data_IF_867954544909
#
_entry.id   IF_867954544909
#
_cell.length_a   1.000
_cell.length_b   1.000
_cell.length_c   1.000
_cell.angle_alpha   90.00
_cell.angle_beta   90.00
_cell.angle_gamma   90.00
#
_symmetry.space_group_name_H-M   'P 1'
#
loop_
_entity.id
_entity.type
_entity.pdbx_description
1 polymer ?
#
# COMPACT_ATOMS: atom_id res chain seq x y z
N UNK A 1 3.12 -22.51 -29.38
CA UNK A 1 2.54 -23.42 -28.95
C UNK A 1 1.18 -23.79 -30.24
N UNK A 2 1.22 -24.96 -30.62
CA UNK A 2 0.40 -25.35 -31.86
C UNK A 2 -0.90 -25.88 -30.90
N UNK A 3 -1.90 -25.20 -30.54
CA UNK A 3 -3.44 -25.37 -30.19
C UNK A 3 -4.38 -26.33 -31.12
N UNK A 4 -4.19 -25.71 -32.71
CA UNK A 4 -4.81 -26.32 -33.28
C UNK A 4 -3.67 -27.04 -34.50
N UNK A 5 -4.51 -28.44 -34.72
CA UNK A 5 -3.65 -28.88 -35.61
C UNK A 5 -3.73 -28.88 -37.11
N UNK A 6 -4.73 -27.84 -37.46
CA UNK A 6 -4.92 -27.11 -38.90
C UNK A 6 -4.39 -25.82 -39.35
N UNK A 7 -4.41 -25.78 -40.47
CA UNK A 7 -4.58 -24.15 -40.68
C UNK A 7 -5.36 -23.47 -40.51
N UNK A 8 -5.35 -22.14 -40.64
CA UNK A 8 -6.51 -21.64 -40.84
C UNK A 8 -7.24 -21.53 -42.62
N UNK A 9 -6.60 -22.25 -43.69
CA UNK A 9 -7.20 -22.44 -44.66
C UNK A 9 -7.98 -23.80 -44.27
N UNK A 10 -7.45 -24.72 -43.36
CA UNK A 10 -7.70 -26.10 -44.17
C UNK A 10 -9.49 -25.98 -42.39
N UNK A 11 -9.29 -24.74 -41.79
CA UNK A 11 -10.30 -24.65 -40.70
C UNK A 11 -11.10 -23.62 -41.80
N UNK A 12 -11.06 -22.70 -42.65
CA UNK A 12 -12.13 -22.19 -43.10
C UNK A 12 -12.64 -22.93 -44.14
N UNK A 13 -12.28 -24.11 -44.45
CA UNK A 13 -12.63 -25.13 -45.43
C UNK A 13 -13.59 -26.22 -44.68
N UNK A 14 -13.84 -25.91 -43.80
CA UNK A 14 -14.64 -26.97 -42.95
C UNK A 14 -15.95 -26.43 -42.79
N UNK A 15 -17.49 -27.58 -43.52
CA UNK A 15 -18.21 -26.90 -42.74
C UNK A 15 -18.91 -26.66 -41.41
N UNK A 16 -19.69 -25.34 -41.23
CA UNK A 16 -19.19 -24.46 -40.31
C UNK A 16 -19.58 -25.34 -38.95
N UNK A 17 -20.70 -26.50 -39.20
CA UNK A 17 -21.20 -27.36 -37.79
C UNK A 17 -19.53 -28.29 -37.23
N UNK A 18 -18.72 -28.49 -38.14
CA UNK A 18 -17.59 -29.34 -38.09
C UNK A 18 -16.83 -28.17 -37.46
N UNK A 19 -16.35 -27.38 -37.87
CA UNK A 19 -15.55 -26.12 -37.58
C UNK A 19 -16.08 -25.56 -36.04
N UNK A 20 -17.26 -25.57 -35.68
CA UNK A 20 -17.83 -25.20 -34.28
C UNK A 20 -17.58 -25.97 -33.25
N UNK A 21 -17.85 -27.46 -33.73
CA UNK A 21 -17.64 -28.90 -33.05
C UNK A 21 -15.82 -28.61 -32.45
N UNK A 22 -14.81 -28.63 -33.63
CA UNK A 22 -13.72 -28.64 -33.25
C UNK A 22 -13.01 -27.63 -32.45
N UNK A 23 -13.36 -26.43 -32.34
CA UNK A 23 -13.04 -25.24 -31.14
C UNK A 23 -13.39 -25.44 -30.25
N UNK A 24 -14.74 -25.52 -30.36
CA UNK A 24 -15.52 -26.00 -28.98
C UNK A 24 -14.58 -27.34 -28.06
N UNK A 25 -14.02 -28.47 -28.99
CA UNK A 25 -13.33 -29.00 -28.10
C UNK A 25 -11.68 -28.48 -28.02
N UNK A 26 -10.94 -28.06 -28.63
CA UNK A 26 -9.82 -27.18 -28.28
C UNK A 26 -10.08 -26.47 -27.49
N UNK A 27 -11.07 -25.55 -27.41
CA UNK A 27 -10.93 -24.53 -26.24
C UNK A 27 -11.37 -25.35 -24.95
N UNK A 28 -12.05 -26.36 -24.32
CA UNK A 28 -12.15 -27.64 -23.48
C UNK A 28 -10.73 -28.29 -23.46
N UNK A 29 -9.77 -28.25 -24.16
CA UNK A 29 -8.73 -28.70 -23.74
C UNK A 29 -7.84 -27.45 -23.58
N UNK A 30 -7.86 -26.07 -24.11
CA UNK A 30 -7.25 -24.93 -23.68
C UNK A 30 -7.13 -25.32 -22.16
N UNK A 31 -8.86 -24.72 -21.81
CA UNK A 31 -9.47 -24.39 -20.74
C UNK A 31 -8.78 -25.45 -19.47
N UNK A 32 -8.43 -26.75 -19.95
CA UNK A 32 -8.13 -28.05 -18.74
C UNK A 32 -6.62 -27.46 -18.60
N UNK A 33 -5.94 -27.53 -19.99
CA UNK A 33 -4.52 -27.51 -19.74
C UNK A 33 -3.88 -25.89 -18.54
N UNK A 34 -4.97 -24.50 -19.35
CA UNK A 34 -4.45 -24.12 -18.23
C UNK A 34 -4.89 -24.25 -16.69
N UNK A 35 -6.14 -24.97 -16.45
CA UNK A 35 -6.31 -25.43 -15.00
C UNK A 35 -5.15 -26.65 -14.98
N UNK A 36 -4.67 -27.16 -15.48
CA UNK A 36 -3.82 -27.87 -14.44
C UNK A 36 -2.10 -27.69 -14.55
N UNK A 37 -1.86 -26.27 -15.77
CA UNK A 37 -0.34 -25.62 -15.74
C UNK A 37 -0.60 -24.62 -14.28
N UNK A 38 -1.46 -24.32 -13.21
CA UNK A 38 -1.58 -24.03 -12.09
C UNK A 38 -1.19 -24.51 -10.82
N UNK A 39 -0.03 -24.59 -10.78
CA UNK A 39 0.63 -25.06 -9.36
C UNK A 39 -0.04 -25.29 -8.10
N UNK A 40 -0.39 -26.44 -7.56
CA UNK A 40 -1.16 -26.55 -6.58
C UNK A 40 -0.98 -25.57 -5.23
N UNK A 41 0.51 -25.42 -5.49
CA UNK A 41 0.93 -24.68 -4.44
C UNK A 41 0.84 -23.23 -4.89
N UNK A 42 0.74 -22.55 -5.77
CA UNK A 42 -0.13 -21.59 -5.84
C UNK A 42 -1.56 -20.87 -5.81
N UNK A 43 -2.38 -22.22 -6.01
CA UNK A 43 -3.64 -21.96 -5.44
C UNK A 43 -3.71 -21.96 -3.96
N UNK A 44 -2.91 -22.79 -3.23
CA UNK A 44 -2.32 -22.88 -1.40
C UNK A 44 -2.02 -21.47 -1.37
N UNK A 45 -1.28 -20.72 -1.72
CA UNK A 45 -0.84 -19.52 -1.55
C UNK A 45 -1.79 -18.81 -1.51
N UNK A 46 -2.66 -18.77 -2.57
CA UNK A 46 -3.86 -17.70 -2.77
C UNK A 46 -4.65 -17.94 -1.75
N UNK A 47 -5.12 -19.30 -1.49
CA UNK A 47 -6.09 -19.89 -0.29
C UNK A 47 -5.53 -19.02 1.36
N UNK A 48 -4.40 -19.37 1.03
CA UNK A 48 -3.94 -18.27 2.48
C UNK A 48 -3.94 -17.25 2.70
N UNK A 49 -3.58 -16.76 1.60
CA UNK A 49 -3.97 -15.04 1.68
C UNK A 49 -5.13 -14.83 1.69
N UNK A 50 -5.97 -15.16 0.82
CA UNK A 50 -7.48 -15.07 1.23
C UNK A 50 -8.11 -15.34 2.56
N UNK A 51 -7.53 -16.32 3.21
CA UNK A 51 -7.99 -16.67 4.21
C UNK A 51 -7.50 -16.48 5.43
N UNK A 52 -6.12 -15.55 5.59
CA UNK A 52 -5.11 -14.72 6.52
C UNK A 52 -6.16 -12.79 5.90
N UNK A 53 -6.53 -12.78 4.44
CA UNK A 53 -7.61 -11.73 4.60
C UNK A 53 -8.92 -11.31 5.17
N UNK A 54 -9.79 -12.86 5.32
CA UNK A 54 -10.78 -12.82 5.86
C UNK A 54 -10.41 -13.06 6.97
N UNK A 55 -9.87 -13.47 7.40
CA UNK A 55 -9.44 -13.62 9.34
C UNK A 55 -8.73 -12.01 9.88
N UNK A 56 -8.37 -11.54 8.97
CA UNK A 56 -8.14 -10.24 9.34
C UNK A 56 -10.11 -9.30 9.23
N UNK A 57 -9.97 -8.95 10.58
CA UNK A 57 -11.39 -8.65 10.26
C UNK A 57 -11.40 -7.35 9.68
N UNK A 58 -12.16 -7.39 8.53
CA UNK A 58 -12.49 -6.50 7.88
C UNK A 58 -12.87 -5.25 8.16
N UNK A 59 -12.41 -4.30 9.21
CA UNK A 59 -12.47 -3.15 9.14
C UNK A 59 -12.98 -2.37 7.48
N UNK A 60 -14.42 -3.19 7.41
CA UNK A 60 -14.50 -2.66 5.84
C UNK A 60 -14.61 -0.76 5.61
N UNK A 61 -14.86 -0.48 4.40
CA UNK A 61 -14.89 1.47 4.57
C UNK A 61 -16.06 1.75 4.94
N UNK A 62 -17.36 0.79 5.45
CA UNK A 62 -18.50 1.03 5.32
C UNK A 62 -18.41 1.37 6.96
N UNK A 63 -17.92 0.16 7.89
CA UNK A 63 -17.67 0.23 9.33
C UNK A 63 -16.18 1.58 10.32
N UNK A 64 -15.32 2.11 8.94
CA UNK A 64 -14.71 2.75 8.86
C UNK A 64 -15.34 4.41 9.16
N UNK A 65 -15.86 4.42 7.95
CA UNK A 65 -16.80 5.62 7.81
C UNK A 65 -18.31 5.90 9.49
N UNK A 66 -18.97 4.32 9.38
CA UNK A 66 -19.77 4.95 10.30
C UNK A 66 -18.82 5.00 12.01
N UNK A 67 -18.02 4.75 12.03
CA UNK A 67 -17.12 5.02 13.24
C UNK A 67 -16.39 6.15 13.21
N UNK A 68 -16.07 7.21 12.00
CA UNK A 68 -15.34 8.80 12.07
C UNK A 68 -16.69 9.19 12.42
N UNK A 69 -17.94 9.11 12.04
CA UNK A 69 -19.31 9.84 12.14
C UNK A 69 -19.75 9.45 13.73
N UNK A 70 -19.75 8.26 14.16
CA UNK A 70 -20.21 7.79 15.75
C UNK A 70 -18.90 8.42 16.90
N UNK A 71 -17.60 8.82 16.41
CA UNK A 71 -16.71 9.34 17.32
C UNK A 71 -16.02 10.58 16.98
N UNK A 72 -17.11 10.95 16.28
CA UNK A 72 -16.79 12.64 15.09
C UNK A 72 -15.31 12.87 14.58
N UNK A 73 -14.66 12.05 14.52
CA UNK A 73 -12.76 11.97 14.07
C UNK A 73 -12.49 13.37 12.87
N UNK A 74 -13.15 13.80 12.65
CA UNK A 74 -13.38 14.83 11.57
C UNK A 74 -12.48 16.01 12.76
N UNK A 75 -12.62 16.16 13.43
CA UNK A 75 -11.88 16.75 14.73
C UNK A 75 -10.42 16.29 14.54
N UNK A 76 -9.58 17.16 14.49
CA UNK A 76 -8.18 16.42 14.42
C UNK A 76 -7.95 16.02 16.58
N UNK A 77 -8.47 16.61 17.35
CA UNK A 77 -8.29 16.54 18.69
C UNK A 77 -9.48 15.18 18.79
N UNK A 78 -10.60 14.86 18.61
CA UNK A 78 -11.41 13.57 18.86
C UNK A 78 -10.08 12.63 18.23
N UNK A 79 -9.76 12.62 17.04
CA UNK A 79 -9.32 11.67 16.20
C UNK A 79 -7.63 11.53 17.05
N UNK A 80 -7.23 12.28 17.70
CA UNK A 80 -5.95 11.82 18.70
C UNK A 80 -6.16 10.99 19.59
N UNK A 81 -7.16 11.49 20.26
CA UNK A 81 -7.34 10.79 21.61
C UNK A 81 -8.33 9.69 21.24
N UNK A 82 -9.24 9.40 20.03
CA UNK A 82 -9.70 7.84 19.68
C UNK A 82 -7.76 7.28 19.62
N UNK A 83 -6.59 7.34 18.49
CA UNK A 83 -5.72 6.83 18.47
C UNK A 83 -5.01 6.44 20.08
N UNK A 84 -5.26 7.33 21.11
CA UNK A 84 -5.02 6.96 21.98
C UNK A 84 -5.23 5.71 22.93
N UNK A 85 -6.83 5.86 23.10
CA UNK A 85 -7.41 5.52 23.74
C UNK A 85 -8.24 4.12 23.50
N UNK A 86 -8.28 4.06 22.08
CA UNK A 86 -7.94 2.77 21.09
C UNK A 86 -9.40 1.96 21.50
N UNK A 87 -10.78 2.44 21.51
CA UNK A 87 -11.94 1.76 22.47
C UNK A 87 -12.10 0.99 21.95
N UNK A 88 -12.27 0.57 20.30
CA UNK A 88 -12.46 -0.16 19.57
C UNK A 88 -11.41 -1.43 19.05
N UNK A 89 -10.13 -1.14 20.26
CA UNK A 89 -9.32 -2.50 19.63
C UNK A 89 -8.44 -2.50 18.49
N UNK A 90 -8.68 -1.59 17.86
CA UNK A 90 -8.59 -1.64 16.33
C UNK A 90 -6.55 -1.99 16.30
N UNK A 91 -6.47 -2.77 14.86
CA UNK A 91 -5.17 -3.08 14.80
C UNK A 91 -4.74 -0.98 14.00
N UNK A 92 -3.02 -1.58 13.97
CA UNK A 92 -2.35 -0.24 13.51
C UNK A 92 -2.85 0.27 11.95
N UNK A 93 -3.31 -0.44 11.35
CA UNK A 93 -3.71 -0.54 10.05
C UNK A 93 -5.17 0.24 10.03
N UNK A 94 -5.98 -0.74 10.50
CA UNK A 94 -7.25 0.68 10.57
C UNK A 94 -6.94 1.33 11.04
N UNK A 95 -6.59 1.70 12.34
CA UNK A 95 -6.16 2.98 12.87
C UNK A 95 -5.64 4.16 11.58
N UNK A 96 -4.81 4.00 11.09
CA UNK A 96 -4.12 4.51 10.05
C UNK A 96 -4.82 4.85 8.97
N UNK A 97 -5.72 4.04 8.51
CA UNK A 97 -6.70 3.95 7.70
C UNK A 97 -8.28 4.91 7.87
N UNK A 98 -8.56 4.77 9.03
CA UNK A 98 -9.24 6.36 10.02
C UNK A 98 -8.61 7.21 9.86
N UNK A 99 -7.00 7.59 10.20
CA UNK A 99 -6.33 9.04 10.32
C UNK A 99 -6.20 9.19 8.71
N UNK A 100 -6.14 8.36 7.98
CA UNK A 100 -6.33 8.95 6.35
C UNK A 100 -7.46 9.55 5.91
N UNK A 101 -8.71 9.01 6.55
CA UNK A 101 -9.72 8.87 6.11
C UNK A 101 -10.43 10.79 6.36
N UNK A 102 -10.01 10.89 7.82
CA UNK A 102 -10.18 12.12 9.01
C UNK A 102 -9.89 13.43 8.75
N UNK A 103 -8.56 13.91 7.30
CA UNK A 103 -8.09 14.77 7.62
C UNK A 103 -8.80 15.86 7.17
N UNK A 104 -9.34 16.67 7.89
CA UNK A 104 -10.29 17.70 7.75
C UNK A 104 -10.14 18.62 6.66
N UNK A 105 -8.42 19.16 6.93
CA UNK A 105 -8.03 19.93 6.32
C UNK A 105 -7.08 19.49 5.01
N UNK A 106 -7.53 18.32 4.70
CA UNK A 106 -7.29 18.09 3.19
C UNK A 106 -7.25 18.58 2.23
N UNK A 107 -8.78 19.30 1.98
CA UNK A 107 -8.93 20.63 1.05
C UNK A 107 -8.35 21.46 0.89
N UNK A 108 -8.37 22.02 2.22
CA UNK A 108 -7.34 23.82 2.52
C UNK A 108 -6.10 23.04 1.72
N UNK A 109 -5.55 22.21 2.21
CA UNK A 109 -3.59 22.12 1.91
C UNK A 109 -3.68 21.69 0.57
N UNK A 110 -4.90 21.11 0.39
CA UNK A 110 -4.73 20.27 -1.70
C UNK A 110 -4.22 18.92 -0.83
N UNK A 111 -4.34 18.55 0.54
CA UNK A 111 -3.71 17.25 0.71
C UNK A 111 -4.16 16.16 0.51
N UNK A 112 -3.84 15.63 -0.64
CA UNK A 112 -3.87 13.85 -1.25
C UNK A 112 -3.39 13.00 -0.74
N UNK A 113 -4.10 11.84 -0.57
CA UNK A 113 -2.94 10.60 -0.03
C UNK A 113 -3.20 9.74 -0.98
N UNK A 114 -1.69 9.39 -1.28
CA UNK A 114 -1.21 8.71 -2.33
C UNK A 114 -2.01 7.23 -2.82
N UNK A 115 -2.75 6.81 -3.05
CA UNK A 115 -2.99 5.68 -3.60
C UNK A 115 -2.20 4.47 -3.36
N UNK A 116 -1.89 3.35 -2.48
CA UNK A 116 -1.23 2.20 -2.33
C UNK A 116 -0.51 1.48 -3.15
N UNK A 117 -1.57 1.89 -4.90
CA UNK A 117 -0.97 1.18 -6.12
C UNK A 117 -0.42 2.11 -6.70
N UNK A 118 -0.23 3.51 -6.09
CA UNK A 118 0.83 4.46 -6.72
C UNK A 118 2.20 4.01 -5.96
N UNK A 119 2.46 3.85 -4.53
CA UNK A 119 3.02 3.69 -3.32
C UNK A 119 3.53 2.61 -3.68
N UNK A 120 2.67 1.42 -4.09
CA UNK A 120 3.52 0.00 -4.25
C UNK A 120 4.28 0.25 -5.94
N UNK A 121 3.88 1.09 -6.80
CA UNK A 121 4.35 1.62 -7.87
C UNK A 121 6.52 2.23 -7.80
N UNK A 122 5.92 3.43 -6.91
CA UNK A 122 7.06 4.14 -6.39
C UNK A 122 8.13 2.92 -5.71
N UNK A 123 7.70 1.94 -4.56
CA UNK A 123 8.49 1.49 -3.84
C UNK A 123 9.46 0.34 -5.32
N UNK A 124 8.67 0.09 -6.23
CA UNK A 124 9.65 -0.48 -7.32
C UNK A 124 10.40 0.23 -7.89
N UNK A 125 10.07 1.52 -7.74
CA UNK A 125 11.32 2.54 -8.60
C UNK A 125 12.50 2.66 -7.07
N UNK A 126 12.53 2.51 -6.27
CA UNK A 126 13.31 2.92 -5.55
C UNK A 126 14.72 2.19 -5.57
N UNK A 127 15.90 3.05 -5.50
CA UNK A 127 17.14 2.48 -5.69
C UNK A 127 17.67 2.45 -4.19
N UNK A 128 18.54 0.88 -4.61
CA UNK A 128 18.97 0.18 -3.86
C UNK A 128 20.56 1.15 -3.84
N UNK A 129 20.95 1.04 -2.29
CA UNK A 129 22.36 1.40 -1.71
C UNK A 129 23.17 0.97 -1.34
N UNK A 130 24.46 0.91 -1.72
CA UNK A 130 25.64 0.20 -1.18
C UNK A 130 26.28 1.01 0.11
N UNK A 131 25.41 1.60 0.55
CA UNK A 131 25.83 2.30 2.04
C UNK A 131 25.06 1.72 3.36
N UNK A 132 26.21 1.70 4.28
CA UNK A 132 26.03 1.49 5.71
C UNK A 132 25.20 2.78 6.10
N UNK A 133 24.49 3.47 5.67
CA UNK A 133 24.10 4.36 6.34
C UNK A 133 23.35 5.67 5.22
N UNK A 134 22.09 5.50 5.22
CA UNK A 134 21.62 6.44 4.09
C UNK A 134 20.35 7.51 4.73
N UNK A 135 20.30 8.44 4.47
CA UNK A 135 19.30 9.88 4.34
C UNK A 135 18.31 10.00 3.43
N UNK A 136 17.16 9.83 4.12
CA UNK A 136 15.44 10.23 3.34
C UNK A 136 15.35 11.10 3.97
N UNK A 137 14.69 11.69 2.80
CA UNK A 137 13.19 13.20 3.56
C UNK A 137 12.20 12.56 2.35
N UNK A 138 11.01 12.61 3.85
CA UNK A 138 9.90 12.60 3.20
C UNK A 138 9.01 14.05 3.17
N UNK A 139 9.30 14.75 2.51
CA UNK A 139 8.69 16.12 2.50
C UNK A 139 7.12 16.52 2.62
N UNK A 140 6.15 15.76 2.81
CA UNK A 140 4.73 16.11 2.13
C UNK A 140 4.11 14.35 3.16
N UNK A 141 4.53 14.06 5.07
CA UNK A 141 4.64 12.88 4.98
C UNK A 141 2.90 12.29 5.26
N UNK A 142 2.01 13.53 5.72
CA UNK A 142 1.03 13.35 6.16
C UNK A 142 0.66 11.86 7.55
N UNK A 143 0.07 11.00 7.04
CA UNK A 143 0.31 9.85 8.07
C UNK A 143 1.01 8.81 7.75
N UNK A 144 1.71 9.44 7.03
CA UNK A 144 3.12 8.18 6.99
C UNK A 144 3.16 7.03 6.08
N UNK A 145 2.19 7.26 4.48
CA UNK A 145 1.81 6.00 3.88
C UNK A 145 3.52 5.58 3.09
N UNK A 146 4.08 6.10 2.80
CA UNK A 146 5.69 5.90 2.41
C UNK A 146 5.97 4.79 3.24
N UNK A 147 6.09 5.22 4.94
CA UNK A 147 6.96 5.04 5.72
C UNK A 147 7.48 3.39 5.80
N UNK A 148 6.12 2.60 5.62
CA UNK A 148 6.18 1.09 5.90
C UNK A 148 6.99 0.48 4.81
N UNK A 149 6.97 0.86 3.36
CA UNK A 149 7.47 0.57 1.98
C UNK A 149 9.29 1.07 2.49
N UNK A 150 9.15 1.95 2.96
CA UNK A 150 10.97 2.76 3.30
C UNK A 150 11.27 1.59 3.98
N UNK A 151 10.48 1.11 5.28
CA UNK A 151 11.06 0.48 5.87
C UNK A 151 11.82 -1.15 5.41
N UNK A 152 10.62 -1.49 4.80
CA UNK A 152 10.65 -2.75 4.16
C UNK A 152 12.08 -2.87 3.05
N UNK A 153 11.91 -1.92 2.32
CA UNK A 153 13.13 -1.43 0.86
C UNK A 153 14.63 -1.15 1.68
N UNK A 154 14.59 -1.14 2.85
CA UNK A 154 15.68 -0.63 3.24
C UNK A 154 16.11 -1.38 4.68
N UNK A 155 15.60 -2.40 5.00
CA UNK A 155 15.47 -2.95 5.91
C UNK A 155 16.74 -3.93 5.97
N UNK A 156 17.95 -4.41 5.44
CA UNK A 156 19.27 -4.68 5.26
C UNK A 156 20.04 -3.46 5.51
N UNK A 157 19.68 -2.28 5.41
CA UNK A 157 20.82 -1.06 5.65
C UNK A 157 21.10 -0.94 7.11
N UNK A 158 22.27 -0.73 7.78
CA UNK A 158 22.46 -0.97 8.78
C UNK A 158 21.88 0.32 9.58
N UNK A 159 21.81 1.69 9.37
CA UNK A 159 20.94 2.82 9.34
C UNK A 159 20.32 3.70 8.53
N UNK A 160 19.12 4.07 8.62
CA UNK A 160 18.17 4.59 8.12
C UNK A 160 17.41 5.53 8.64
N UNK A 161 18.02 6.98 8.58
CA UNK A 161 17.62 8.18 9.15
C UNK A 161 16.98 8.54 7.98
N UNK A 162 15.40 8.51 8.30
CA UNK A 162 14.43 9.73 7.30
C UNK A 162 14.09 10.81 8.74
N UNK A 163 14.17 11.96 7.74
CA UNK A 163 13.50 13.37 8.75
C UNK A 163 11.78 13.25 7.64
N UNK A 164 11.02 13.18 8.41
CA UNK A 164 9.52 13.77 7.64
C UNK A 164 9.11 14.32 7.81
N UNK A 165 8.57 15.49 7.16
CA UNK A 165 8.57 17.18 7.39
C UNK A 165 6.47 16.63 6.61
N UNK A 166 6.03 18.19 7.51
CA UNK A 166 4.86 18.56 7.42
C UNK A 166 4.22 19.51 7.71
N UNK A 167 3.62 20.28 7.37
CA UNK A 167 3.29 21.77 7.44
C UNK A 167 2.04 21.58 8.70
N UNK A 168 0.99 20.81 8.26
CA UNK A 168 0.27 20.36 9.68
C UNK A 168 1.14 19.71 10.79
N UNK A 169 1.08 20.22 11.69
CA UNK A 169 1.63 19.83 13.42
C UNK A 169 1.09 18.37 13.99
N UNK A 170 -0.35 18.54 13.56
CA UNK A 170 -0.93 17.27 14.25
C UNK A 170 -1.12 16.45 13.05
N UNK A 171 -0.76 16.22 11.81
CA UNK A 171 -0.36 14.67 11.22
C UNK A 171 0.83 14.36 11.80
N UNK A 172 1.74 15.12 12.02
CA UNK A 172 2.78 14.64 12.39
C UNK A 172 2.87 13.52 13.84
N UNK A 173 1.61 14.73 14.81
CA UNK A 173 1.92 14.13 15.97
C UNK A 173 0.73 12.96 15.64
N UNK A 174 -0.46 12.63 14.78
CA UNK A 174 -1.06 11.29 14.91
C UNK A 174 0.34 10.51 13.68
N UNK A 175 0.75 10.53 13.16
CA UNK A 175 2.03 9.99 12.61
C UNK A 175 2.65 9.34 13.80
N UNK A 176 3.19 10.08 14.59
CA UNK A 176 4.34 9.58 15.88
C UNK A 176 2.85 8.25 16.79
N UNK A 177 2.06 8.44 17.26
CA UNK A 177 0.92 8.25 17.82
C UNK A 177 0.66 6.55 17.26
N UNK A 178 0.64 6.59 15.76
CA UNK A 178 0.73 5.64 15.14
C UNK A 178 2.09 4.60 15.13
N UNK A 179 3.46 5.59 14.85
CA UNK A 179 4.17 4.60 14.89
C UNK A 179 4.46 3.95 16.56
N UNK A 180 4.11 4.68 17.41
CA UNK A 180 4.70 4.34 18.60
C UNK A 180 3.64 3.13 18.81
N UNK A 181 2.87 2.44 18.34
CA UNK A 181 1.79 1.50 17.92
C UNK A 181 2.40 -0.07 17.06
N UNK A 182 3.29 0.41 16.73
CA UNK A 182 4.08 -0.44 15.56
C UNK A 182 5.66 -0.78 16.04
N UNK A 183 5.98 -1.97 15.93
CA UNK A 183 7.10 -2.67 16.13
C UNK A 183 8.31 -1.71 14.91
N UNK A 184 8.76 -0.67 15.28
CA UNK A 184 9.75 0.10 14.59
C UNK A 184 11.19 -1.22 13.97
N UNK A 185 11.27 -0.78 13.19
CA UNK A 185 12.77 -1.47 12.82
C UNK A 185 13.58 -0.67 13.57
N UNK A 186 14.42 -2.06 14.13
CA UNK A 186 15.95 -1.12 14.94
C UNK A 186 17.20 -0.37 14.07
N UNK A 187 16.89 -0.20 13.21
CA UNK A 187 17.79 0.49 12.14
C UNK A 187 17.47 1.69 11.39
N UNK A 188 16.07 2.11 11.83
CA UNK A 188 15.19 3.03 11.54
C UNK A 188 15.06 4.20 12.54
N UNK A 189 16.23 5.20 11.74
CA UNK A 189 15.63 6.43 12.93
C UNK A 189 14.97 7.64 12.49
N UNK A 190 13.66 8.03 12.97
CA UNK A 190 13.17 9.19 12.65
C UNK A 190 12.90 10.36 12.93
N UNK A 191 12.97 11.68 12.13
CA UNK A 191 12.95 12.96 12.88
C UNK A 191 11.80 13.42 12.08
N UNK A 192 10.81 14.60 13.11
CA UNK A 192 9.79 15.07 12.54
C UNK A 192 10.12 16.34 12.41
N UNK A 193 9.65 17.26 11.66
CA UNK A 193 9.96 18.05 11.01
C UNK A 193 8.15 19.02 10.78
N UNK A 194 8.38 19.86 11.82
CA UNK A 194 7.05 20.73 11.54
C UNK A 194 7.44 21.88 10.39
N UNK A 195 7.00 22.24 9.28
CA UNK A 195 7.79 23.01 8.52
C UNK A 195 7.21 22.96 7.12
N UNK A 196 6.65 24.00 6.48
CA UNK A 196 6.57 23.64 4.81
C UNK A 196 7.52 23.86 4.18
N UNK A 197 7.79 23.10 3.54
CA UNK A 197 9.05 22.17 3.12
C UNK A 197 9.78 23.17 1.99
N UNK A 198 8.51 23.74 1.05
CA UNK A 198 9.02 24.67 -0.37
C UNK A 198 9.49 25.88 1.01
N UNK A 199 9.37 26.41 1.78
CA UNK A 199 10.29 27.46 2.14
C UNK A 199 11.33 26.88 3.10
N UNK A 200 11.59 25.61 3.56
CA UNK A 200 11.93 25.42 4.67
C UNK A 200 13.75 25.14 4.19
N UNK A 201 14.54 25.26 4.84
CA UNK A 201 16.41 25.37 4.03
C UNK A 201 16.67 24.03 4.73
N UNK A 202 16.66 22.69 4.52
CA UNK A 202 17.33 21.72 4.76
C UNK A 202 18.44 21.81 4.53
N UNK A 203 19.76 21.76 5.57
CA UNK A 203 21.11 21.85 6.04
C UNK A 203 21.71 20.37 5.58
N UNK A 204 20.73 19.48 5.38
CA UNK A 204 21.80 18.34 5.27
C UNK A 204 21.00 17.55 3.94
N UNK A 205 21.87 17.05 3.24
CA UNK A 205 22.20 16.24 1.87
C UNK A 205 21.15 14.68 2.31
N UNK A 206 20.35 14.53 1.37
CA UNK A 206 19.45 13.24 1.14
C UNK A 206 19.84 12.70 0.35
N UNK A 207 19.83 10.88 0.35
CA UNK A 207 20.55 9.94 -0.65
C UNK A 207 18.86 10.07 -1.07
N UNK A 208 17.62 10.27 -0.83
CA UNK A 208 16.62 9.44 -1.34
C UNK A 208 15.33 11.07 -0.95
N UNK A 209 15.25 11.91 -2.00
CA UNK A 209 13.87 12.10 -1.57
C UNK A 209 12.53 11.61 -2.22
N UNK A 210 11.49 11.23 -0.99
CA UNK A 210 10.25 10.44 -2.20
C UNK A 210 9.14 11.07 -0.68
N UNK A 211 7.97 11.49 -1.99
CA UNK A 211 6.83 11.71 -1.41
C UNK A 211 5.92 12.27 -2.63
N UNK A 212 4.42 12.59 -2.39
CA UNK A 212 3.56 12.67 -2.73
C UNK A 212 2.93 14.26 -3.04
#
# INVERSE_FOLDING_TARGET
FKWIDKTLEELNALPEKNKRALLKKEEIKIRQSIGEAVPTEIFFQIACNIRGFMEQEHFDNSMINKTIEDYQLDSPDNLIDFIVNNPLNLGSASLARIAELTNSKRENNAAYYTNKFIVNEIYKQLPEFEKEEINILEPSVGVGNFLPFLFKKYENVKRVNIDVADIDKKNLQILQLLLQKKKMPSNVNINYINTDTLLYDFKKRYDLIVGN
#
